data_IF_809082805248
#
_entry.id   IF_809082805248
#
_cell.length_a   1.000
_cell.length_b   1.000
_cell.length_c   1.000
_cell.angle_alpha   90.00
_cell.angle_beta   90.00
_cell.angle_gamma   90.00
#
_symmetry.space_group_name_H-M   'P 1'
#
loop_
_entity.id
_entity.type
_entity.pdbx_description
1 polymer ?
#
# COMPACT_ATOMS: atom_id res chain seq x y z
N UNK A 1 23.16 -22.96 35.20
CA UNK A 1 21.94 -22.13 34.91
C UNK A 1 21.09 -23.29 34.99
N UNK A 2 20.15 -22.77 35.62
CA UNK A 2 18.65 -23.87 35.92
C UNK A 2 18.11 -24.06 34.61
N UNK A 3 17.91 -25.37 34.38
CA UNK A 3 16.94 -25.91 33.21
C UNK A 3 15.76 -24.93 33.03
N UNK A 4 14.83 -25.11 33.87
CA UNK A 4 14.04 -24.16 34.00
C UNK A 4 13.92 -23.06 33.74
N UNK A 5 14.95 -21.88 34.27
CA UNK A 5 15.35 -20.73 33.41
C UNK A 5 15.82 -19.96 32.30
N UNK A 6 16.23 -21.38 31.51
CA UNK A 6 16.38 -21.14 30.03
C UNK A 6 15.16 -21.88 29.46
N UNK A 7 14.30 -22.45 30.07
CA UNK A 7 12.98 -23.30 29.61
C UNK A 7 12.18 -21.69 28.93
N UNK A 8 11.96 -20.69 30.89
CA UNK A 8 11.23 -19.62 30.66
C UNK A 8 11.92 -18.42 29.38
N UNK A 9 12.76 -18.67 29.23
CA UNK A 9 13.71 -17.40 28.68
C UNK A 9 13.37 -17.91 26.95
N UNK A 10 13.32 -19.02 26.88
CA UNK A 10 12.88 -19.24 25.37
C UNK A 10 11.55 -19.09 24.94
N UNK A 11 11.02 -19.32 26.21
CA UNK A 11 9.30 -19.25 25.81
C UNK A 11 9.07 -17.73 25.49
N UNK A 12 9.48 -16.60 26.31
CA UNK A 12 9.45 -15.55 26.15
C UNK A 12 9.70 -14.71 25.05
N UNK A 13 10.86 -15.26 24.78
CA UNK A 13 11.22 -14.92 23.27
C UNK A 13 10.68 -15.13 22.19
N UNK A 14 9.96 -16.95 22.13
CA UNK A 14 8.93 -16.79 21.24
C UNK A 14 7.57 -15.97 21.13
N UNK A 15 6.98 -15.27 21.83
CA UNK A 15 5.74 -14.18 22.19
C UNK A 15 6.36 -13.07 21.72
N UNK A 16 7.36 -12.50 21.49
CA UNK A 16 8.19 -11.58 21.32
C UNK A 16 8.08 -11.13 19.46
N UNK A 17 8.09 -12.64 18.91
CA UNK A 17 8.28 -12.57 17.66
C UNK A 17 7.13 -12.59 16.50
N UNK A 18 6.02 -12.66 18.09
CA UNK A 18 4.68 -12.58 17.17
C UNK A 18 3.91 -11.18 16.67
N UNK A 19 4.48 -10.26 17.09
CA UNK A 19 4.61 -9.13 17.30
C UNK A 19 4.20 -7.70 16.32
N UNK A 20 4.66 -8.25 15.46
CA UNK A 20 4.74 -7.11 14.37
C UNK A 20 3.47 -7.11 13.86
N UNK A 21 3.40 -6.22 14.54
CA UNK A 21 1.87 -5.10 14.56
C UNK A 21 1.94 -4.86 13.00
N UNK A 22 1.05 -5.39 11.81
CA UNK A 22 0.91 -4.46 10.48
C UNK A 22 0.20 -3.38 11.15
N UNK A 23 1.08 -1.89 10.73
CA UNK A 23 0.61 -0.63 10.63
C UNK A 23 -0.80 -0.82 9.89
N UNK A 24 -1.71 -0.18 9.98
CA UNK A 24 -2.80 0.23 9.85
C UNK A 24 -2.45 1.06 8.68
N UNK A 25 -3.12 0.73 7.10
CA UNK A 25 -2.80 1.68 5.91
C UNK A 25 -2.99 2.91 6.23
N UNK A 26 -2.25 4.15 6.02
CA UNK A 26 -2.62 5.04 5.94
C UNK A 26 -2.66 5.75 4.34
N UNK A 27 -3.66 6.24 4.37
CA UNK A 27 -4.09 7.11 2.91
C UNK A 27 -3.31 8.41 3.04
N UNK A 28 -2.87 8.98 3.85
CA UNK A 28 -1.87 10.24 3.41
C UNK A 28 -0.69 10.05 3.58
N UNK A 29 -0.41 8.78 3.49
CA UNK A 29 1.47 8.21 3.49
C UNK A 29 1.05 7.55 1.55
N UNK A 30 -0.08 7.35 1.38
CA UNK A 30 0.06 6.80 0.33
C UNK A 30 -0.49 7.76 -0.68
N UNK A 31 -1.03 8.97 -0.33
CA UNK A 31 -1.08 10.34 -1.44
C UNK A 31 0.08 10.69 -1.65
N UNK A 32 0.80 10.90 -0.87
CA UNK A 32 2.13 11.40 -1.15
C UNK A 32 3.45 10.50 -1.83
N UNK A 33 3.47 8.89 -1.70
CA UNK A 33 3.83 7.95 -2.75
C UNK A 33 3.05 8.32 -3.87
N UNK A 34 1.67 8.57 -3.55
CA UNK A 34 0.95 8.57 -5.87
C UNK A 34 1.74 10.07 -6.28
N UNK A 35 1.78 10.76 -5.13
CA UNK A 35 2.38 11.98 -5.85
C UNK A 35 4.08 12.16 -6.21
N UNK A 36 4.81 11.56 -5.24
CA UNK A 36 6.14 11.34 -5.81
C UNK A 36 6.66 10.05 -6.62
N UNK A 37 5.85 9.54 -6.22
CA UNK A 37 6.10 8.19 -7.54
C UNK A 37 5.79 8.59 -8.75
N UNK A 38 4.06 7.98 -8.73
CA UNK A 38 3.16 7.74 -9.56
C UNK A 38 3.16 8.56 -11.08
N UNK A 39 3.17 9.59 -10.19
CA UNK A 39 3.11 11.31 -10.87
C UNK A 39 3.95 11.85 -11.83
N UNK A 40 5.23 10.87 -11.61
CA UNK A 40 6.81 11.24 -12.11
C UNK A 40 6.13 10.74 -13.94
N UNK A 41 5.26 9.49 -14.01
CA UNK A 41 5.04 9.04 -15.36
C UNK A 41 3.84 9.67 -15.76
N UNK A 42 2.75 9.71 -14.97
CA UNK A 42 0.76 9.96 -14.78
C UNK A 42 0.82 11.86 -14.96
N UNK A 43 1.92 12.43 -14.89
CA UNK A 43 2.03 14.12 -14.85
C UNK A 43 1.15 13.88 -16.53
N UNK A 44 0.70 15.48 -16.14
CA UNK A 44 0.05 16.22 -18.09
C UNK A 44 1.45 15.88 -18.48
N UNK A 45 0.63 15.91 -19.86
CA UNK A 45 1.85 15.44 -20.69
C UNK A 45 3.31 15.02 -20.30
N UNK A 46 3.13 14.27 -19.06
CA UNK A 46 4.23 12.80 -18.88
C UNK A 46 4.88 11.74 -19.67
N UNK A 47 5.06 10.94 -19.50
CA UNK A 47 5.64 9.52 -20.23
C UNK A 47 4.32 8.63 -20.19
N UNK A 48 3.14 8.42 -19.65
CA UNK A 48 2.03 7.96 -19.40
C UNK A 48 0.91 8.57 -19.44
N UNK A 49 -0.12 7.30 -20.22
CA UNK A 49 -1.21 7.86 -19.45
C UNK A 49 -1.67 9.19 -18.13
N UNK A 50 -2.37 10.13 -18.42
CA UNK A 50 -3.25 10.42 -17.07
C UNK A 50 -4.01 9.67 -16.17
N UNK A 51 -3.07 9.28 -14.76
CA UNK A 51 -4.06 8.52 -13.88
C UNK A 51 -5.02 9.22 -13.52
N UNK A 52 -6.08 8.36 -13.30
CA UNK A 52 -7.46 8.56 -12.70
C UNK A 52 -8.25 7.81 -11.85
N UNK A 53 -8.04 8.16 -10.46
CA UNK A 53 -8.11 7.83 -9.15
C UNK A 53 -9.65 6.51 -9.40
N UNK A 54 -10.56 7.58 -9.74
CA UNK A 54 -11.70 7.28 -9.93
C UNK A 54 -12.21 6.44 -10.76
N UNK A 55 -10.96 6.36 -12.00
CA UNK A 55 -11.73 5.39 -13.19
C UNK A 55 -12.30 3.67 -13.23
N UNK A 56 -11.69 3.84 -11.78
CA UNK A 56 -11.74 2.21 -11.32
C UNK A 56 -12.31 1.86 -10.08
N UNK A 57 -13.21 0.78 -9.60
CA UNK A 57 -14.21 0.61 -8.46
C UNK A 57 -12.98 0.34 -7.15
N UNK A 58 -13.16 0.35 -6.27
CA UNK A 58 -12.13 -0.45 -5.34
C UNK A 58 -12.04 -1.90 -5.60
N UNK A 59 -12.90 -2.66 -5.55
CA UNK A 59 -12.83 -4.06 -6.08
C UNK A 59 -11.50 -3.91 -7.27
N UNK A 60 -11.79 -2.98 -8.25
CA UNK A 60 -11.00 -3.30 -9.72
C UNK A 60 -9.38 -3.25 -9.38
N UNK A 61 -9.66 -1.42 -7.96
CA UNK A 61 -8.09 -1.20 -7.68
C UNK A 61 -7.20 -2.15 -6.43
N UNK A 62 -8.01 -2.81 -5.86
CA UNK A 62 -7.71 -4.51 -4.97
C UNK A 62 -7.17 -5.23 -6.14
N UNK A 63 -7.81 -5.71 -7.58
CA UNK A 63 -7.06 -6.61 -8.05
C UNK A 63 -6.19 -6.20 -8.93
N UNK A 64 -5.67 -5.09 -8.76
CA UNK A 64 -5.05 -4.54 -9.48
C UNK A 64 -3.38 -4.55 -8.97
N UNK A 65 -3.40 -4.07 -7.06
CA UNK A 65 -2.40 -3.98 -6.24
C UNK A 65 -2.29 -5.80 -6.24
N UNK A 66 -2.97 -6.81 -6.09
CA UNK A 66 -2.83 -7.87 -5.55
C UNK A 66 -2.26 -8.80 -7.43
N UNK A 67 -2.51 -8.53 -8.44
CA UNK A 67 -2.16 -9.07 -9.43
C UNK A 67 -0.55 -8.46 -9.65
N UNK A 68 -0.22 -7.38 -9.09
CA UNK A 68 1.27 -6.86 -9.15
C UNK A 68 1.44 -5.91 -10.47
N UNK A 69 2.80 -5.55 -10.67
CA UNK A 69 2.70 -4.32 -11.41
C UNK A 69 2.92 -5.31 -13.03
N UNK A 70 2.79 -4.53 -13.90
CA UNK A 70 3.45 -4.99 -15.49
C UNK A 70 4.87 -4.23 -15.77
N UNK A 71 4.77 -5.46 -16.90
CA UNK A 71 6.89 -4.90 -16.78
C UNK A 71 7.12 -3.64 -16.74
N UNK A 72 6.20 -2.55 -17.28
CA UNK A 72 6.73 -1.36 -17.30
C UNK A 72 6.72 -0.67 -16.30
N UNK A 73 5.67 -1.46 -14.64
CA UNK A 73 5.68 -0.89 -13.61
C UNK A 73 6.46 -1.75 -12.55
N UNK A 74 7.14 -2.39 -13.35
CA UNK A 74 8.36 -3.00 -12.39
C UNK A 74 8.75 -2.63 -11.62
N UNK A 75 10.15 -1.51 -12.42
CA UNK A 75 11.25 -0.96 -11.39
C UNK A 75 10.70 0.02 -10.39
N UNK A 76 9.42 0.60 -10.35
CA UNK A 76 9.22 0.90 -9.57
C UNK A 76 8.18 0.26 -8.01
N UNK A 77 7.74 -0.82 -8.84
CA UNK A 77 7.23 -1.84 -7.33
C UNK A 77 8.22 -2.15 -6.61
N UNK A 78 8.95 -2.68 -7.19
CA UNK A 78 10.43 -3.76 -7.15
C UNK A 78 10.90 -2.56 -5.48
N UNK A 79 11.00 -1.38 -5.93
CA UNK A 79 11.24 -0.11 -4.81
C UNK A 79 9.87 0.02 -3.19
N UNK A 80 9.42 -0.60 -3.44
CA UNK A 80 8.02 0.14 -2.78
C UNK A 80 8.15 -1.12 -1.94
N UNK A 81 8.01 -1.15 -0.25
CA UNK A 81 7.71 -1.94 0.50
C UNK A 81 5.88 -2.54 0.31
N UNK A 82 6.06 -3.57 1.14
CA UNK A 82 4.60 -4.49 1.70
C UNK A 82 3.39 -2.67 2.32
N UNK A 83 3.60 -2.52 3.03
CA UNK A 83 3.41 -1.00 3.63
C UNK A 83 2.95 -0.23 2.85
N UNK A 84 3.66 0.44 1.91
CA UNK A 84 3.71 1.10 1.09
C UNK A 84 3.02 0.92 0.07
N UNK A 85 2.57 -0.65 -0.44
CA UNK A 85 1.98 -0.69 -1.32
C UNK A 85 0.38 -0.82 -0.56
N UNK A 86 0.28 -1.54 0.25
CA UNK A 86 -1.10 -0.86 1.25
C UNK A 86 -1.52 0.24 1.60
N UNK A 87 -0.30 1.34 1.37
CA UNK A 87 -0.78 2.56 1.78
C UNK A 87 -1.09 3.32 0.62
N UNK A 88 -0.72 2.89 -0.60
CA UNK A 88 -0.79 2.91 -1.63
C UNK A 88 -2.16 2.75 -2.31
N UNK A 89 -2.87 1.48 -2.23
CA UNK A 89 -4.01 0.67 -2.61
C UNK A 89 -4.93 1.39 -1.52
N UNK A 90 -4.81 1.78 -0.53
CA UNK A 90 -5.95 2.17 0.11
C UNK A 90 -6.38 3.95 -0.02
N UNK A 91 -5.32 5.04 -0.48
CA UNK A 91 -5.17 5.85 -1.19
C UNK A 91 -5.71 5.79 -2.32
N UNK A 92 -5.67 4.72 -3.23
CA UNK A 92 -6.58 4.38 -4.68
C UNK A 92 -8.31 4.36 -4.13
N UNK A 93 -8.46 3.38 -2.93
CA UNK A 93 -9.61 3.04 -3.18
C UNK A 93 -10.46 4.16 -2.22
N UNK A 94 -9.70 4.76 -1.98
CA UNK A 94 -10.43 6.29 -1.07
C UNK A 94 -11.22 7.11 -1.73
N UNK A 95 -10.50 7.02 -3.40
CA UNK A 95 -10.54 8.01 -4.75
C UNK A 95 -11.36 7.22 -5.59
N UNK A 96 -11.68 6.33 -5.81
CA UNK A 96 -12.35 5.37 -6.44
C UNK A 96 -13.66 5.30 -7.01
N UNK A 97 -14.11 4.98 -7.86
CA UNK A 97 -15.41 5.40 -8.58
C UNK A 97 -16.43 5.37 -7.73
N UNK A 98 -16.65 4.51 -7.11
CA UNK A 98 -17.34 3.79 -6.07
C UNK A 98 -17.59 3.72 -4.92
N UNK A 99 -16.76 5.08 -4.50
CA UNK A 99 -16.68 5.43 -3.33
C UNK A 99 -17.53 7.02 -2.94
N UNK A 100 -18.64 7.02 -2.16
CA UNK A 100 -19.62 7.49 -1.48
C UNK A 100 -18.71 9.33 -1.22
N UNK A 101 -17.68 9.05 -0.63
CA UNK A 101 -17.17 10.64 -0.21
C UNK A 101 -16.84 11.49 -1.13
N UNK A 102 -17.07 10.74 -2.61
CA UNK A 102 -16.51 11.92 -3.53
C UNK A 102 -18.04 12.22 -4.30
N UNK A 103 -18.57 11.90 -3.33
CA UNK A 103 -20.40 12.97 -4.40
C UNK A 103 -20.38 13.97 -3.59
N UNK A 104 -19.60 14.84 -2.96
CA UNK A 104 -19.81 16.19 -2.46
C UNK A 104 -18.61 16.64 -2.90
N UNK A 105 -18.30 17.47 -3.77
CA UNK A 105 -17.40 18.45 -4.88
C UNK A 105 -16.46 18.46 -4.53
N UNK A 106 -15.75 18.54 -5.57
CA UNK A 106 -14.12 18.79 -5.55
C UNK A 106 -13.98 19.91 -6.61
#
# INVERSE_FOLDING_TARGET
>A
MNKALVTAMVLIAVIFLAGQAMAAADWRKGKKLHRDVCMQCHKSRGAADRLQLNARTKAQWSEFFQSGPTSAHQPVWQKLSTEQLGDLEFYFQKYAKDDKQLLGCG
#
